data_IF_623211856722
#
_entry.id   IF_623211856722
#
_cell.length_a   1.000
_cell.length_b   1.000
_cell.length_c   1.000
_cell.angle_alpha   90.00
_cell.angle_beta   90.00
_cell.angle_gamma   90.00
#
_symmetry.space_group_name_H-M   'P 1'
#
loop_
_entity.id
_entity.type
_entity.pdbx_description
1 polymer ?
#
# COMPACT_ATOMS: atom_id res chain seq x y z
N UNK A 1 -13.19 -12.04 -1.27
CA UNK A 1 -12.69 -13.25 -0.62
C UNK A 1 -11.02 -12.63 -1.01
N UNK A 2 -10.07 -11.78 -0.88
CA UNK A 2 -8.83 -11.91 -1.74
C UNK A 2 -7.76 -11.39 -0.30
N UNK A 3 -7.89 -10.86 0.31
CA UNK A 3 -6.53 -10.25 1.53
C UNK A 3 -6.13 -11.63 1.76
N UNK A 4 -6.34 -12.75 2.04
CA UNK A 4 -5.30 -13.64 2.69
C UNK A 4 -4.24 -13.68 1.29
N UNK A 5 -5.11 -14.32 -0.03
CA UNK A 5 -3.76 -14.45 -0.93
C UNK A 5 -2.81 -13.58 -1.46
N UNK A 6 -3.57 -12.30 -1.10
CA UNK A 6 -2.58 -11.26 -1.79
C UNK A 6 -1.32 -10.87 -0.11
N UNK A 7 -1.89 -11.23 0.88
CA UNK A 7 -0.43 -11.51 2.27
C UNK A 7 0.22 -12.05 2.04
N UNK A 8 -0.25 -13.55 1.33
CA UNK A 8 0.50 -14.69 1.07
C UNK A 8 1.43 -14.06 0.36
N UNK A 9 0.98 -13.50 -0.87
CA UNK A 9 1.95 -12.87 -2.09
C UNK A 9 3.15 -12.23 -1.42
N UNK A 10 2.49 -11.18 -0.39
CA UNK A 10 3.73 -10.62 0.24
C UNK A 10 4.49 -11.32 1.16
N UNK A 11 4.02 -11.93 2.14
CA UNK A 11 4.81 -12.78 2.65
C UNK A 11 5.85 -13.53 2.04
N UNK A 12 5.48 -14.46 0.69
CA UNK A 12 6.38 -14.99 0.58
C UNK A 12 7.96 -14.47 0.11
N UNK A 13 7.42 -13.02 -0.26
CA UNK A 13 8.49 -12.27 -1.08
C UNK A 13 8.98 -11.25 -0.03
N UNK A 14 8.28 -10.55 1.00
CA UNK A 14 8.30 -9.09 1.83
C UNK A 14 8.16 -9.76 3.44
N UNK A 15 8.47 -11.05 4.24
CA UNK A 15 7.69 -11.03 5.53
C UNK A 15 7.72 -10.40 6.19
N UNK A 16 8.77 -9.32 6.42
CA UNK A 16 8.66 -7.97 7.58
C UNK A 16 7.34 -7.36 6.86
N UNK A 17 6.98 -7.03 5.72
CA UNK A 17 6.05 -6.09 5.35
C UNK A 17 4.49 -6.59 5.34
N UNK A 18 4.33 -8.32 5.28
CA UNK A 18 3.19 -8.90 5.29
C UNK A 18 2.97 -8.92 7.33
N UNK A 19 4.11 -8.92 7.78
CA UNK A 19 3.77 -8.74 9.64
C UNK A 19 3.14 -7.02 9.77
N UNK A 20 3.66 -6.37 9.15
CA UNK A 20 3.47 -4.92 9.44
C UNK A 20 1.55 -4.52 8.72
N UNK A 21 1.56 -5.28 7.34
CA UNK A 21 0.14 -5.25 6.97
C UNK A 21 -0.66 -5.71 8.08
N UNK A 22 -0.66 -6.96 8.43
CA UNK A 22 -1.37 -8.05 9.22
C UNK A 22 -1.93 -7.14 10.90
N UNK A 23 -0.65 -6.61 11.37
CA UNK A 23 -0.83 -5.71 12.53
C UNK A 23 -1.45 -4.41 12.16
N UNK A 24 -0.98 -3.55 11.23
CA UNK A 24 -1.91 -2.43 10.51
C UNK A 24 -3.32 -2.49 10.36
N UNK A 25 -3.58 -3.72 9.87
CA UNK A 25 -5.11 -3.95 9.33
C UNK A 25 -6.25 -3.42 10.26
N UNK A 26 -7.26 -2.31 9.74
CA UNK A 26 -8.30 -1.89 10.41
C UNK A 26 -7.84 -0.69 11.02
N UNK A 27 -6.81 -0.07 11.06
CA UNK A 27 -6.40 1.12 11.28
C UNK A 27 -5.68 2.17 10.38
N UNK A 28 -6.34 3.16 10.53
CA UNK A 28 -5.81 4.32 9.44
C UNK A 28 -4.74 3.96 8.48
N UNK A 29 -3.84 3.57 9.27
CA UNK A 29 -2.18 4.01 9.27
C UNK A 29 -1.67 3.42 8.29
N UNK A 30 -2.48 2.11 7.61
CA UNK A 30 -2.03 0.80 6.53
C UNK A 30 -2.22 1.84 5.42
N UNK A 31 -3.54 2.60 5.19
CA UNK A 31 -3.07 3.57 3.70
C UNK A 31 -1.80 3.63 3.65
N UNK A 32 -1.22 4.59 5.11
CA UNK A 32 0.31 6.00 4.68
C UNK A 32 1.23 5.01 5.03
N UNK A 33 1.49 3.81 5.51
CA UNK A 33 1.98 2.40 5.61
C UNK A 33 2.23 2.37 3.62
N UNK A 34 1.28 1.76 3.26
CA UNK A 34 1.10 1.03 2.18
C UNK A 34 1.57 2.42 0.92
N UNK A 35 0.98 3.06 0.99
CA UNK A 35 1.68 4.93 0.14
C UNK A 35 3.54 4.51 0.05
N UNK A 36 3.90 4.68 1.59
CA UNK A 36 5.16 5.18 1.78
C UNK A 36 6.04 3.69 0.59
N UNK A 37 5.36 2.64 1.09
CA UNK A 37 6.13 1.45 0.41
C UNK A 37 6.31 1.68 -1.15
N UNK A 38 5.11 1.95 -1.61
CA UNK A 38 5.03 2.43 -2.90
C UNK A 38 5.65 3.65 -3.42
N UNK A 39 6.15 4.67 -2.41
CA UNK A 39 6.96 5.46 -2.82
C UNK A 39 8.67 5.80 -2.60
N UNK A 40 8.97 4.18 -1.79
CA UNK A 40 10.33 4.23 -1.11
C UNK A 40 11.03 3.74 -2.10
N UNK A 41 10.94 3.27 -3.62
CA UNK A 41 11.10 3.05 -4.94
C UNK A 41 12.13 4.20 -5.48
N UNK A 42 12.00 5.25 -5.18
CA UNK A 42 12.74 6.53 -5.70
C UNK A 42 14.01 6.94 -5.33
N UNK A 43 14.85 6.32 -5.03
CA UNK A 43 15.96 6.67 -4.59
C UNK A 43 17.10 5.56 -5.51
N UNK A 44 16.28 5.07 -6.45
CA UNK A 44 17.00 5.12 -7.95
C UNK A 44 17.63 3.81 -7.83
N UNK A 45 18.35 3.18 -6.73
CA UNK A 45 19.22 1.89 -6.22
C UNK A 45 18.36 1.01 -6.01
N UNK A 46 17.06 0.55 -5.32
CA UNK A 46 15.80 -0.22 -4.98
C UNK A 46 15.41 -0.67 -6.54
N UNK A 47 15.40 -1.52 -7.08
CA UNK A 47 14.32 -2.39 -7.63
C UNK A 47 13.02 -2.31 -7.40
N UNK A 48 12.57 -1.45 -7.71
CA UNK A 48 11.00 -1.42 -7.21
C UNK A 48 10.13 -2.90 -7.08
N UNK A 49 9.08 -3.60 -6.73
CA UNK A 49 8.13 -4.30 -6.00
C UNK A 49 8.19 -4.83 -7.13
N UNK A 50 7.88 -6.15 -7.39
CA UNK A 50 7.72 -7.31 -8.40
C UNK A 50 6.47 -6.84 -8.82
N UNK A 51 5.50 -6.48 -9.78
CA UNK A 51 4.28 -6.83 -10.23
C UNK A 51 3.25 -7.19 -9.37
N UNK A 52 3.74 -8.52 -9.11
CA UNK A 52 2.55 -9.41 -8.14
C UNK A 52 2.32 -8.75 -7.05
N UNK A 53 3.59 -8.19 -5.82
CA UNK A 53 3.51 -7.26 -4.53
C UNK A 53 3.04 -6.24 -5.30
N UNK A 54 3.21 -5.39 -6.34
CA UNK A 54 2.46 -3.61 -5.81
C UNK A 54 1.20 -4.14 -6.10
N UNK A 55 0.46 -5.16 -6.78
CA UNK A 55 -0.80 -5.36 -7.47
C UNK A 55 -1.50 -6.27 -6.09
N UNK A 56 -0.89 -6.72 -5.24
CA UNK A 56 -1.01 -7.29 -3.84
C UNK A 56 -1.33 -6.02 -2.71
N UNK A 57 -0.29 -5.49 -2.86
CA UNK A 57 -0.21 -3.77 -1.73
C UNK A 57 -1.97 -3.33 -2.04
N UNK A 58 -2.25 -2.66 -3.65
CA UNK A 58 -2.95 -1.80 -3.82
C UNK A 58 -4.48 -2.23 -3.66
N UNK A 59 -4.52 -3.82 -3.94
CA UNK A 59 -5.71 -5.16 -3.44
C UNK A 59 -5.85 -4.75 -1.89
N UNK A 60 -4.61 -4.93 -1.38
CA UNK A 60 -5.23 -4.40 0.34
C UNK A 60 -5.30 -3.32 0.80
N UNK A 61 -5.04 -2.07 -0.01
CA UNK A 61 -5.46 -0.63 0.10
C UNK A 61 -7.02 -0.65 -0.09
N UNK A 62 -7.18 -1.37 -1.34
CA UNK A 62 -8.90 -0.87 -2.08
C UNK A 62 -9.12 -1.39 -1.01
N UNK A 63 -9.27 -3.08 -0.59
CA UNK A 63 -10.08 -3.49 0.35
C UNK A 63 -10.25 -2.84 1.65
N UNK A 64 -9.39 -2.41 2.38
CA UNK A 64 -9.18 -1.84 3.48
C UNK A 64 -9.60 -0.28 3.20
N UNK A 65 -10.36 0.53 1.98
CA UNK A 65 -11.17 1.57 2.02
C UNK A 65 -12.53 1.59 1.86
N UNK A 66 -12.67 -0.18 0.98
CA UNK A 66 -14.19 -0.24 0.74
C UNK A 66 -14.61 -0.68 2.31
N UNK A 67 -14.51 -1.50 3.31
CA UNK A 67 -14.82 -1.37 4.68
C UNK A 67 -14.86 -0.56 5.60
N UNK A 68 -13.82 -0.03 5.13
CA UNK A 68 -14.03 1.76 6.60
C UNK A 68 -14.69 3.02 6.01
N UNK A 69 -15.23 2.41 4.84
CA UNK A 69 -16.73 3.57 4.37
C UNK A 69 -15.68 4.72 3.79
N UNK A 70 -14.47 5.01 4.44
CA UNK A 70 -13.80 6.28 4.35
C UNK A 70 -12.70 6.04 2.33
N UNK A 71 -13.85 6.62 1.75
CA UNK A 71 -12.92 6.81 0.45
C UNK A 71 -12.12 8.00 0.75
N UNK A 72 -10.83 8.08 0.29
CA UNK A 72 -10.09 9.52 0.71
C UNK A 72 -10.92 10.50 -0.68
N UNK A 73 -10.78 12.02 0.33
CA UNK A 73 -11.67 12.75 -0.75
C UNK A 73 -10.51 12.85 -1.90
N UNK A 74 -11.21 12.99 -3.14
CA UNK A 74 -10.55 13.22 -4.36
C UNK A 74 -9.23 14.34 -4.59
N UNK A 75 -10.03 15.13 -3.61
CA UNK A 75 -8.78 16.27 -3.50
C UNK A 75 -7.44 15.55 -2.80
N UNK A 76 -7.82 15.22 -1.61
CA UNK A 76 -6.73 14.41 -1.25
C UNK A 76 -5.70 13.89 -1.94
N UNK A 77 -6.49 12.89 -2.63
CA UNK A 77 -5.48 11.81 -3.68
C UNK A 77 -4.60 13.00 -3.95
N UNK A 78 -4.97 14.21 -5.28
CA UNK A 78 -4.77 14.98 -6.05
C UNK A 78 -3.89 15.47 -5.02
N UNK A 79 -3.42 16.03 -4.15
CA UNK A 79 -3.08 16.86 -3.05
C UNK A 79 -1.77 15.45 -2.71
N UNK A 80 -1.45 14.38 -2.40
CA UNK A 80 -0.77 13.61 -1.59
C UNK A 80 -0.06 13.34 -3.44
N UNK A 81 -0.85 13.38 -4.25
CA UNK A 81 0.22 13.23 -5.74
C UNK A 81 1.40 14.54 -6.14
N UNK A 82 0.39 15.63 -5.98
CA UNK A 82 0.63 17.04 -6.18
C UNK A 82 1.58 17.52 -5.30
N UNK A 83 1.48 17.07 -4.38
CA UNK A 83 2.75 17.69 -3.14
C UNK A 83 3.84 16.71 -3.39
N UNK A 84 3.97 15.92 -4.21
CA UNK A 84 5.37 15.00 -4.21
C UNK A 84 5.80 14.91 -5.42
N UNK A 85 5.16 15.74 -6.89
CA UNK A 85 6.03 15.93 -7.91
C UNK A 85 6.77 17.50 -8.14
N UNK A 86 7.15 17.96 -7.57
CA UNK A 86 7.20 19.11 -7.61
C UNK A 86 8.79 19.15 -6.58
N UNK A 87 9.74 18.19 -7.29
CA UNK A 87 11.36 17.98 -7.20
C UNK A 87 11.58 17.55 -8.47
#
# INVERSE_FOLDING_TARGET
MTTQSDLDTINASYPHIGKVLSEKWGTKDIVTYIEQLLQDTRDGSRRGFPFQVMAALVNIQSQHLSLTGTAPDPQEIKDTWARHSHL
#
